data_IF_653460875602
#
_entry.id   IF_653460875602
#
_cell.length_a   1.000
_cell.length_b   1.000
_cell.length_c   1.000
_cell.angle_alpha   90.00
_cell.angle_beta   90.00
_cell.angle_gamma   90.00
#
_symmetry.space_group_name_H-M   'P 1'
#
loop_
_entity.id
_entity.type
_entity.pdbx_description
1 polymer ?
#
# COMPACT_ATOMS: atom_id res chain seq x y z
N UNK A 1 -12.70 -26.03 3.81
CA UNK A 1 -12.54 -25.72 5.17
C UNK A 1 -12.41 -24.69 5.77
N UNK A 2 -11.42 -23.78 5.22
CA UNK A 2 -11.28 -22.29 5.62
C UNK A 2 -12.26 -21.84 6.05
N UNK A 3 -13.55 -21.80 5.41
CA UNK A 3 -15.20 -20.68 5.82
C UNK A 3 -15.46 -21.74 7.12
N UNK A 4 -15.46 -23.24 7.09
CA UNK A 4 -15.92 -23.30 8.54
C UNK A 4 -15.06 -23.29 9.40
N UNK A 5 -13.50 -23.10 9.31
CA UNK A 5 -12.99 -22.63 10.30
C UNK A 5 -13.45 -21.33 10.94
N UNK A 6 -13.05 -20.55 9.68
CA UNK A 6 -13.62 -18.94 10.36
C UNK A 6 -14.94 -18.46 10.96
N UNK A 7 -15.88 -19.68 11.07
CA UNK A 7 -17.31 -19.74 10.99
C UNK A 7 -17.38 -19.82 12.81
N UNK A 8 -16.62 -20.71 12.87
CA UNK A 8 -16.63 -21.55 14.02
C UNK A 8 -15.69 -20.59 15.00
N UNK A 9 -14.71 -19.97 14.50
CA UNK A 9 -13.78 -18.88 15.54
C UNK A 9 -14.58 -17.49 15.67
N UNK A 10 -15.44 -17.08 14.56
CA UNK A 10 -16.54 -16.05 14.69
C UNK A 10 -17.86 -16.52 15.86
N UNK A 11 -18.03 -17.77 15.83
CA UNK A 11 -19.23 -18.21 17.07
C UNK A 11 -18.30 -18.54 18.53
N UNK A 12 -16.96 -18.08 18.62
CA UNK A 12 -16.46 -18.35 19.45
C UNK A 12 -16.33 -16.89 20.07
N UNK A 13 -17.05 -15.86 19.42
CA UNK A 13 -17.13 -14.34 19.72
C UNK A 13 -15.46 -13.81 19.50
N UNK A 14 -14.62 -14.17 18.68
CA UNK A 14 -13.60 -13.18 18.05
C UNK A 14 -13.37 -12.50 16.55
N UNK A 15 -13.06 -11.61 16.26
CA UNK A 15 -12.93 -11.23 15.03
C UNK A 15 -11.64 -11.60 14.30
N UNK A 16 -12.33 -12.27 13.05
CA UNK A 16 -11.88 -12.43 11.89
C UNK A 16 -11.45 -11.54 10.68
N UNK A 17 -10.24 -10.90 11.15
CA UNK A 17 -9.87 -9.80 10.10
C UNK A 17 -9.11 -10.10 8.59
N UNK A 18 -8.70 -11.09 8.39
CA UNK A 18 -8.83 -11.27 7.31
C UNK A 18 -8.15 -13.36 6.88
N UNK A 19 -8.29 -13.45 6.17
CA UNK A 19 -7.62 -15.06 5.92
C UNK A 19 -7.21 -15.39 4.33
N UNK A 20 -6.45 -15.96 4.40
CA UNK A 20 -5.86 -16.40 2.45
C UNK A 20 -5.38 -18.01 2.90
N UNK A 21 -6.12 -18.31 1.53
CA UNK A 21 -5.86 -19.93 1.11
C UNK A 21 -6.12 -20.70 2.48
N UNK A 22 -4.96 -21.48 3.58
CA UNK A 22 -4.83 -22.04 4.36
C UNK A 22 -4.88 -21.36 5.56
N UNK A 23 -4.42 -19.75 6.34
CA UNK A 23 -4.61 -18.91 6.92
C UNK A 23 -5.77 -18.19 7.32
N UNK A 24 -5.58 -17.87 8.87
CA UNK A 24 -6.71 -17.04 8.93
C UNK A 24 -6.37 -15.78 10.43
N UNK A 25 -6.49 -14.87 10.14
CA UNK A 25 -6.25 -14.18 10.97
C UNK A 25 -7.19 -13.26 11.94
N UNK A 26 -6.94 -13.41 13.16
CA UNK A 26 -7.96 -13.22 14.34
C UNK A 26 -7.10 -12.10 15.20
N UNK A 27 -8.09 -11.28 15.47
CA UNK A 27 -7.87 -9.96 16.28
C UNK A 27 -8.62 -10.41 17.44
N UNK A 28 -7.00 -10.28 18.33
CA UNK A 28 -7.34 -10.39 19.90
C UNK A 28 -7.10 -8.85 20.60
N UNK A 29 -8.07 -8.38 21.55
CA UNK A 29 -7.88 -7.41 22.31
C UNK A 29 -7.37 -7.21 23.26
N UNK A 30 -5.87 -7.67 23.06
CA UNK A 30 -4.66 -7.39 23.99
C UNK A 30 -3.47 -6.98 23.62
N UNK A 31 -2.84 -6.11 24.40
CA UNK A 31 -1.49 -5.62 23.88
C UNK A 31 -0.41 -6.01 24.49
N UNK A 32 -0.09 -7.35 25.37
CA UNK A 32 1.01 -8.51 25.55
C UNK A 32 0.83 -9.46 24.65
N UNK A 33 2.55 -9.53 23.98
CA UNK A 33 3.10 -10.52 23.42
C UNK A 33 2.51 -11.79 24.15
N UNK A 34 2.84 -12.37 25.15
CA UNK A 34 2.65 -13.52 25.84
C UNK A 34 1.21 -13.77 26.14
N UNK A 35 0.32 -12.99 26.74
CA UNK A 35 -1.20 -13.39 26.59
C UNK A 35 -1.68 -13.07 25.26
N UNK A 36 -0.90 -12.44 23.88
CA UNK A 36 -1.86 -12.96 22.92
C UNK A 36 -1.01 -14.30 22.26
N UNK A 37 0.12 -14.63 22.80
CA UNK A 37 0.45 -16.28 22.59
C UNK A 37 -0.66 -17.22 23.11
N UNK A 38 -0.76 -16.77 24.31
CA UNK A 38 -1.59 -17.91 25.28
C UNK A 38 -2.79 -17.90 24.35
N UNK A 39 -3.64 -16.92 24.27
CA UNK A 39 -4.90 -16.90 23.60
C UNK A 39 -4.76 -17.43 21.93
N UNK A 40 -3.62 -17.26 21.28
CA UNK A 40 -4.18 -17.83 20.25
C UNK A 40 -3.47 -19.25 20.30
N UNK A 41 -3.06 -20.22 21.03
CA UNK A 41 -2.85 -21.37 21.56
C UNK A 41 -3.86 -22.02 21.85
N UNK A 42 -5.00 -20.89 22.85
CA UNK A 42 -6.14 -21.37 23.28
C UNK A 42 -7.32 -21.91 21.65
N UNK A 43 -7.43 -20.42 21.02
CA UNK A 43 -8.38 -20.62 19.91
C UNK A 43 -7.63 -21.87 19.44
N UNK A 44 -6.64 -22.40 18.88
CA UNK A 44 -6.27 -23.49 18.25
C UNK A 44 -6.64 -24.51 18.88
N UNK A 45 -6.53 -24.93 20.16
CA UNK A 45 -6.61 -25.93 20.79
C UNK A 45 -8.08 -25.96 20.77
N UNK A 46 -9.08 -25.35 20.36
CA UNK A 46 -10.71 -25.14 20.75
C UNK A 46 -11.23 -25.54 19.81
N UNK A 47 -10.50 -25.93 18.47
CA UNK A 47 -10.90 -25.42 17.19
C UNK A 47 -10.66 -27.11 16.76
N UNK A 48 -11.36 -27.92 16.57
CA UNK A 48 -11.19 -29.39 16.17
C UNK A 48 -11.87 -29.51 14.57
N UNK A 49 -10.66 -30.10 13.52
CA UNK A 49 -11.02 -30.43 11.90
C UNK A 49 -11.27 -31.51 11.76
N UNK A 50 -11.92 -31.88 10.80
CA UNK A 50 -11.97 -33.62 10.18
C UNK A 50 -10.63 -34.52 9.83
N UNK A 51 -10.19 -35.50 10.57
CA UNK A 51 -8.95 -36.15 9.82
C UNK A 51 -8.10 -35.68 10.95
N UNK A 52 -7.16 -35.76 9.93
CA UNK A 52 -5.45 -36.11 10.31
C UNK A 52 -5.14 -34.24 10.35
N UNK A 53 -6.02 -33.41 9.92
CA UNK A 53 -5.79 -31.70 9.90
C UNK A 53 -5.79 -31.28 10.99
N UNK A 54 -4.69 -30.19 11.52
CA UNK A 54 -4.45 -29.75 12.60
C UNK A 54 -4.26 -28.09 12.25
N UNK A 55 -4.36 -27.29 13.44
CA UNK A 55 -4.46 -25.93 12.96
C UNK A 55 -3.43 -25.22 14.53
N UNK A 56 -2.40 -24.66 13.64
CA UNK A 56 -1.09 -24.66 14.41
C UNK A 56 -1.17 -22.77 14.54
N UNK A 57 -0.53 -22.45 15.66
CA UNK A 57 -0.50 -21.22 15.86
C UNK A 57 0.85 -20.15 15.26
N UNK A 58 1.12 -19.63 14.31
CA UNK A 58 2.09 -19.46 13.66
C UNK A 58 2.77 -18.29 14.26
N UNK A 59 2.35 -17.14 14.25
CA UNK A 59 2.67 -15.97 14.61
C UNK A 59 1.73 -14.60 15.13
N UNK A 60 2.28 -13.74 15.78
CA UNK A 60 1.23 -12.27 16.32
C UNK A 60 1.74 -11.27 15.76
N UNK A 61 0.44 -11.18 15.26
CA UNK A 61 0.94 -8.87 14.26
C UNK A 61 1.04 -8.14 15.32
N UNK A 62 1.20 -7.12 15.35
CA UNK A 62 1.05 -5.77 16.79
C UNK A 62 0.37 -4.91 15.47
N UNK A 63 0.89 -4.69 14.19
CA UNK A 63 0.49 -3.75 13.21
C UNK A 63 0.25 -4.66 12.02
N UNK A 64 -1.04 -4.49 11.48
CA UNK A 64 -1.26 -5.32 10.24
C UNK A 64 -1.79 -4.12 9.27
N UNK A 65 -1.22 -4.44 8.15
CA UNK A 65 -1.97 -3.42 7.03
C UNK A 65 -2.31 -4.35 5.65
N UNK A 66 -3.42 -4.52 5.36
CA UNK A 66 -3.80 -5.08 4.27
C UNK A 66 -4.35 -3.79 2.82
N UNK A 67 -3.42 -4.25 2.00
CA UNK A 67 -3.77 -3.83 0.81
C UNK A 67 -4.59 -4.13 -0.30
N UNK A 68 -4.51 -5.47 -0.48
CA UNK A 68 -5.50 -6.18 -1.14
C UNK A 68 -5.65 -7.58 -0.96
N UNK A 69 -6.34 -8.71 -1.98
CA UNK A 69 -6.56 -10.14 -1.55
C UNK A 69 -4.81 -10.38 -2.02
N UNK A 70 -4.36 -11.38 -1.17
CA UNK A 70 -2.54 -11.48 -0.82
C UNK A 70 -1.92 -10.48 -1.03
N UNK A 71 -2.11 -8.99 -0.74
CA UNK A 71 -1.16 -8.70 -0.67
C UNK A 71 -1.25 -7.46 1.01
N UNK A 72 -0.11 -8.11 1.55
CA UNK A 72 -0.06 -7.43 2.83
C UNK A 72 1.10 -6.62 3.89
N UNK A 73 1.50 -6.62 4.62
CA UNK A 73 2.42 -5.68 5.17
C UNK A 73 2.11 -5.89 6.51
N UNK A 74 2.64 -6.52 7.41
CA UNK A 74 2.74 -6.50 9.04
C UNK A 74 3.97 -6.66 10.21
N UNK A 75 4.11 -6.37 11.23
CA UNK A 75 4.81 -6.47 12.42
C UNK A 75 5.13 -7.71 12.80
N UNK A 76 5.43 -8.47 12.47
CA UNK A 76 4.78 -9.87 13.09
C UNK A 76 5.95 -10.00 14.38
N UNK A 77 5.77 -10.89 15.38
CA UNK A 77 6.18 -11.96 16.15
C UNK A 77 6.38 -12.98 15.95
N UNK A 78 7.33 -13.46 16.12
CA UNK A 78 7.56 -15.12 16.38
C UNK A 78 8.78 -15.77 17.27
N UNK A 79 8.01 -16.76 18.25
CA UNK A 79 9.44 -16.86 19.09
C UNK A 79 10.03 -18.45 18.72
N UNK A 80 11.71 -17.70 19.18
CA UNK A 80 12.74 -18.81 18.20
C UNK A 80 13.52 -19.00 19.73
N UNK A 81 13.74 -20.05 20.15
CA UNK A 81 14.58 -20.60 21.28
C UNK A 81 13.66 -20.00 22.59
N UNK A 82 12.76 -19.65 22.93
CA UNK A 82 12.06 -18.84 24.02
C UNK A 82 12.04 -17.32 23.99
N UNK A 83 12.95 -16.83 23.30
CA UNK A 83 12.60 -15.66 22.90
C UNK A 83 11.99 -14.95 21.45
N UNK A 84 11.35 -13.48 21.95
CA UNK A 84 10.59 -13.13 21.15
C UNK A 84 11.48 -12.26 20.00
N UNK A 85 11.37 -12.81 18.40
CA UNK A 85 12.31 -12.30 17.15
C UNK A 85 11.15 -11.51 16.61
N UNK A 86 11.29 -9.94 16.33
CA UNK A 86 10.21 -9.24 15.72
C UNK A 86 11.02 -8.99 13.81
N UNK A 87 9.90 -9.16 13.07
CA UNK A 87 10.47 -8.58 11.56
C UNK A 87 9.01 -7.92 11.34
N UNK A 88 9.41 -7.13 10.13
CA UNK A 88 8.48 -7.01 9.37
C UNK A 88 8.17 -7.86 8.19
N UNK A 89 6.92 -8.22 7.77
CA UNK A 89 6.75 -8.95 6.87
C UNK A 89 5.80 -9.05 5.72
N UNK A 90 6.27 -9.23 4.44
CA UNK A 90 5.65 -8.47 3.43
C UNK A 90 5.40 -9.65 2.21
N UNK A 91 3.98 -9.38 2.00
CA UNK A 91 3.29 -10.27 1.36
C UNK A 91 2.67 -9.85 0.27
N UNK A 92 3.51 -10.21 -1.08
CA UNK A 92 2.90 -9.86 -2.22
C UNK A 92 3.20 -8.24 -2.24
N UNK A 93 3.88 -7.67 -1.65
CA UNK A 93 4.13 -6.21 -1.73
C UNK A 93 5.56 -6.27 -3.22
N UNK A 94 5.61 -5.08 -3.75
CA UNK A 94 6.79 -4.96 -4.86
C UNK A 94 7.94 -5.08 -4.25
N UNK A 95 8.65 -4.88 -3.04
CA UNK A 95 9.75 -5.07 -2.05
C UNK A 95 10.11 -6.26 -2.11
N UNK A 96 9.57 -7.48 -2.46
CA UNK A 96 10.03 -8.75 -2.81
C UNK A 96 9.88 -9.22 -4.53
N UNK A 97 10.17 -7.57 -5.47
CA UNK A 97 10.47 -8.38 -6.98
C UNK A 97 11.81 -7.73 -7.10
N UNK A 98 12.40 -8.98 -7.48
CA UNK A 98 14.30 -8.66 -8.37
C UNK A 98 14.17 -7.56 -9.57
N UNK A 99 13.29 -7.13 -9.75
CA UNK A 99 13.40 -6.24 -11.24
C UNK A 99 12.80 -4.93 -10.80
N UNK A 100 12.96 -4.62 -9.53
CA UNK A 100 12.59 -3.10 -9.27
C UNK A 100 14.48 -2.68 -8.57
N UNK A 101 14.45 -1.34 -8.97
CA UNK A 101 15.34 -0.77 -8.42
C UNK A 101 15.35 -0.98 -6.23
N UNK A 102 16.77 -0.91 -6.14
CA UNK A 102 17.18 -1.03 -4.53
C UNK A 102 16.53 0.21 -3.96
N UNK A 103 16.74 0.98 -4.48
CA UNK A 103 15.80 2.87 -4.37
C UNK A 103 14.48 2.21 -3.05
N UNK A 104 13.93 1.78 -4.54
CA UNK A 104 12.47 1.33 -3.66
C UNK A 104 12.18 0.10 -2.94
N UNK A 105 12.79 -0.53 -2.96
CA UNK A 105 12.77 -1.48 -1.75
C UNK A 105 13.44 -1.17 -0.46
N UNK A 106 14.53 -0.37 -0.63
CA UNK A 106 14.77 0.40 0.88
C UNK A 106 14.11 1.63 1.07
N UNK A 107 13.42 2.27 0.18
CA UNK A 107 12.33 3.43 0.68
C UNK A 107 11.03 3.00 1.12
N UNK A 108 10.78 2.04 1.09
CA UNK A 108 9.35 0.67 1.08
C UNK A 108 9.43 0.52 2.17
N UNK A 109 10.80 -0.36 2.73
CA UNK A 109 11.32 -0.85 4.06
C UNK A 109 11.03 0.57 5.37
N UNK A 110 11.95 1.63 4.82
CA UNK A 110 11.26 2.36 6.02
C UNK A 110 10.50 2.90 6.23
N UNK A 111 9.97 3.51 5.33
CA UNK A 111 8.29 3.77 5.05
C UNK A 111 7.46 2.55 5.77
N UNK A 112 7.26 1.27 5.44
CA UNK A 112 6.64 0.32 6.18
C UNK A 112 7.06 0.65 7.90
N UNK A 113 8.32 0.34 8.10
CA UNK A 113 9.03 0.42 9.67
C UNK A 113 8.50 1.74 9.96
N UNK A 114 8.25 2.79 9.58
CA UNK A 114 7.94 3.97 10.20
C UNK A 114 6.34 3.85 10.40
N UNK A 115 5.34 3.04 9.29
CA UNK A 115 3.84 3.24 9.88
C UNK A 115 3.65 2.33 10.91
N UNK A 116 4.75 1.06 10.38
CA UNK A 116 4.06 -0.16 11.40
C UNK A 116 4.40 0.10 12.78
N UNK A 117 5.78 0.32 13.19
CA UNK A 117 6.43 0.06 13.69
C UNK A 117 5.89 1.81 15.20
N UNK A 118 6.56 2.60 14.21
CA UNK A 118 6.30 4.07 14.83
C UNK A 118 4.72 4.52 15.38
N UNK A 119 3.96 3.78 13.83
CA UNK A 119 2.44 4.77 13.56
C UNK A 119 2.53 6.06 13.33
N UNK A 120 4.04 6.49 13.02
CA UNK A 120 3.83 8.16 12.60
C UNK A 120 4.01 7.89 10.96
N UNK A 121 2.60 8.46 10.48
CA UNK A 121 2.58 8.69 9.10
C UNK A 121 2.98 10.07 9.04
N UNK A 122 3.05 11.27 9.18
CA UNK A 122 3.44 12.47 8.80
C UNK A 122 5.18 12.29 8.78
N UNK A 123 5.64 11.27 9.53
CA UNK A 123 7.07 11.17 9.19
C UNK A 123 7.13 10.32 7.99
N UNK A 124 6.85 9.49 7.82
CA UNK A 124 6.78 8.48 6.34
C UNK A 124 6.38 9.26 5.26
N UNK A 125 5.61 10.36 5.35
CA UNK A 125 5.49 11.58 4.38
C UNK A 125 6.54 11.90 3.65
N UNK A 126 7.18 12.25 4.92
CA UNK A 126 8.43 13.69 5.26
C UNK A 126 9.39 12.85 4.57
N UNK A 127 9.51 11.33 5.05
CA UNK A 127 10.79 10.43 4.09
C UNK A 127 10.83 10.42 3.19
N UNK A 128 9.33 10.28 2.03
CA UNK A 128 9.25 10.06 1.31
C UNK A 128 9.43 11.04 0.38
N UNK A 129 9.27 12.37 0.86
CA UNK A 129 9.27 13.41 0.07
C UNK A 129 11.01 13.93 -0.15
N UNK A 130 12.00 13.65 1.05
CA UNK A 130 13.30 13.83 1.20
C UNK A 130 13.59 12.61 0.44
N UNK A 131 13.61 11.76 -0.47
CA UNK A 131 13.74 10.48 -1.01
C UNK A 131 13.68 10.89 -2.72
N UNK A 132 12.29 11.63 -2.80
CA UNK A 132 12.06 12.42 -3.64
C UNK A 132 13.24 13.86 -3.83
N UNK A 133 13.21 14.25 -3.12
CA UNK A 133 14.10 15.95 -3.44
C UNK A 133 15.81 15.10 -3.73
N UNK A 134 16.18 14.33 -3.23
CA UNK A 134 17.54 13.44 -3.46
C UNK A 134 17.53 12.59 -4.98
N UNK A 135 16.42 12.28 -5.24
CA UNK A 135 16.78 11.99 -6.79
C UNK A 135 16.42 13.49 -7.76
N UNK A 136 15.39 14.25 -7.30
CA UNK A 136 15.66 15.73 -8.17
C UNK A 136 17.40 16.21 -8.17
N UNK A 137 17.88 16.15 -6.88
CA UNK A 137 19.34 16.35 -6.87
C UNK A 137 20.39 15.55 -7.36
N UNK A 138 20.10 14.53 -7.91
CA UNK A 138 20.98 13.68 -8.06
C UNK A 138 22.11 12.67 -6.91
N UNK A 139 21.30 13.04 -5.95
CA UNK A 139 22.21 12.49 -4.44
C UNK A 139 22.23 11.07 -4.17
N UNK A 140 21.12 10.38 -4.87
CA UNK A 140 20.92 8.89 -4.99
C UNK A 140 22.07 8.11 -5.67
N UNK A 141 23.03 7.52 -4.97
CA UNK A 141 23.53 6.29 -6.02
C UNK A 141 23.25 5.54 -7.16
N UNK A 142 23.87 6.10 -7.94
CA UNK A 142 23.23 4.83 -9.56
C UNK A 142 23.38 3.23 -9.19
N UNK A 143 23.81 2.75 -8.46
CA UNK A 143 23.32 1.18 -8.05
C UNK A 143 22.03 1.29 -7.85
N UNK A 144 21.76 2.07 -6.68
CA UNK A 144 20.09 1.57 -6.23
C UNK A 144 19.13 2.13 -7.29
N UNK A 145 19.98 2.65 -8.37
CA UNK A 145 18.65 2.64 -9.58
C UNK A 145 18.70 2.15 -10.52
N UNK A 146 19.91 1.13 -10.44
CA UNK A 146 20.12 0.15 -11.35
C UNK A 146 18.61 -0.79 -11.41
N UNK A 147 18.71 -1.24 -12.63
CA UNK A 147 17.68 -2.65 -12.60
C UNK A 147 18.25 -3.76 -13.45
N UNK A 148 17.88 -4.42 -12.90
CA UNK A 148 18.45 -5.66 -13.12
C UNK A 148 17.63 -6.75 -14.14
N UNK A 149 17.71 -7.27 -15.23
CA UNK A 149 16.41 -8.05 -16.62
C UNK A 149 17.89 -9.05 -16.73
N UNK A 150 16.62 -10.08 -17.23
CA UNK A 150 17.59 -11.07 -17.62
C UNK A 150 17.56 -11.51 -19.37
N UNK A 151 18.21 -11.46 -19.70
CA UNK A 151 18.57 -12.06 -21.34
C UNK A 151 18.34 -13.60 -21.44
N UNK A 152 17.13 -13.99 -21.91
CA UNK A 152 16.74 -15.79 -22.15
C UNK A 152 16.50 -16.03 -23.34
N UNK A 153 16.80 -15.30 -24.16
CA UNK A 153 17.44 -15.73 -25.60
C UNK A 153 18.18 -15.06 -26.50
N UNK A 154 18.41 -15.45 -27.89
CA UNK A 154 19.35 -14.20 -28.21
C UNK A 154 18.31 -13.05 -28.68
N UNK A 155 19.40 -11.87 -28.70
CA UNK A 155 18.86 -10.65 -28.82
C UNK A 155 18.00 -10.01 -30.00
N UNK A 156 18.66 -11.09 -31.20
CA UNK A 156 17.77 -10.86 -32.02
C UNK A 156 16.59 -11.04 -32.69
N UNK A 157 16.38 -12.29 -31.16
CA UNK A 157 15.16 -13.13 -31.80
C UNK A 157 13.69 -12.81 -30.41
N UNK A 158 14.17 -11.04 -29.85
CA UNK A 158 13.33 -10.74 -29.10
C UNK A 158 12.11 -9.80 -30.19
N UNK A 159 10.97 -10.29 -29.89
CA UNK A 159 10.07 -8.69 -30.41
C UNK A 159 9.79 -8.10 -29.56
N UNK A 160 9.94 -7.08 -30.19
CA UNK A 160 9.56 -5.53 -29.51
C UNK A 160 10.64 -4.97 -29.14
N UNK A 161 10.53 -3.30 -28.72
CA UNK A 161 11.28 -2.38 -28.18
C UNK A 161 11.33 -2.54 -26.65
N UNK A 162 12.48 -3.27 -26.01
CA UNK A 162 12.86 -3.64 -24.76
C UNK A 162 14.03 -2.77 -23.63
N UNK A 163 13.78 -2.15 -22.83
CA UNK A 163 15.49 -1.34 -22.92
C UNK A 163 16.54 -2.25 -22.63
N UNK A 164 16.32 -3.13 -21.38
CA UNK A 164 17.76 -4.25 -21.52
C UNK A 164 17.86 -5.12 -22.66
N UNK A 165 17.29 -5.21 -24.13
CA UNK A 165 17.55 -5.56 -24.91
C UNK A 165 18.33 -4.57 -25.77
N UNK A 166 17.47 -3.41 -25.93
CA UNK A 166 18.14 -2.52 -27.04
C UNK A 166 19.82 -1.96 -25.84
N UNK A 167 19.70 -1.91 -25.33
CA UNK A 167 21.16 -2.04 -24.51
C UNK A 167 21.91 -3.14 -24.50
N UNK A 168 21.87 -4.26 -24.48
CA UNK A 168 22.03 -5.58 -25.21
C UNK A 168 22.99 -4.97 -26.79
N UNK A 169 21.99 -4.57 -27.54
CA UNK A 169 22.51 -4.06 -29.07
C UNK A 169 23.50 -3.37 -28.78
N UNK A 170 23.76 -2.13 -27.78
CA UNK A 170 24.06 -0.58 -27.97
C UNK A 170 25.76 -1.21 -27.28
N UNK A 171 26.13 -2.18 -26.49
CA UNK A 171 26.95 -3.14 -25.93
C UNK A 171 27.83 -3.31 -26.94
N UNK A 172 27.49 -4.44 -27.72
CA UNK A 172 27.60 -5.20 -28.80
C UNK A 172 28.23 -4.74 -30.58
N UNK A 173 27.14 -3.22 -30.53
CA UNK A 173 27.74 -2.05 -31.44
C UNK A 173 29.33 -1.55 -30.51
N UNK A 174 29.51 -1.19 -29.13
CA UNK A 174 30.38 -0.65 -28.66
C UNK A 174 31.27 -1.49 -28.69
N UNK A 175 31.67 -2.81 -28.33
CA UNK A 175 32.25 -3.51 -28.17
C UNK A 175 32.07 -5.36 -28.12
N UNK A 176 31.90 -5.92 -28.85
CA UNK A 176 31.46 -7.45 -29.36
C UNK A 176 31.80 -7.90 -28.53
N UNK A 177 33.37 -7.80 -27.99
CA UNK A 177 33.60 -8.94 -26.62
C UNK A 177 32.27 -8.85 -25.78
N UNK A 178 31.82 -7.54 -25.09
CA UNK A 178 31.54 -7.27 -24.07
C UNK A 178 29.85 -7.68 -23.89
N UNK A 179 29.37 -8.00 -25.15
CA UNK A 179 28.25 -8.59 -25.92
C UNK A 179 27.18 -9.55 -24.91
N UNK A 180 25.92 -9.28 -24.07
CA UNK A 180 25.63 -9.97 -23.06
C UNK A 180 24.87 -11.22 -23.81
N UNK A 181 25.66 -12.53 -23.49
CA UNK A 181 24.74 -13.83 -24.10
C UNK A 181 23.54 -14.26 -23.27
N UNK A 182 23.02 -15.32 -23.82
CA UNK A 182 21.42 -15.77 -23.65
C UNK A 182 21.99 -16.28 -22.19
N UNK A 183 21.06 -15.81 -20.92
CA UNK A 183 20.91 -16.68 -19.94
C UNK A 183 21.73 -15.50 -18.83
N UNK A 184 22.41 -14.64 -19.39
CA UNK A 184 23.26 -13.34 -18.46
C UNK A 184 21.93 -12.33 -18.33
N UNK A 185 22.32 -11.68 -17.15
CA UNK A 185 21.55 -10.53 -16.54
C UNK A 185 22.52 -9.61 -16.82
N UNK A 186 21.91 -7.71 -17.08
CA UNK A 186 22.07 -7.10 -17.71
C UNK A 186 21.50 -5.77 -16.51
N UNK A 187 22.29 -5.26 -15.85
CA UNK A 187 21.85 -4.14 -14.87
C UNK A 187 22.30 -2.57 -15.54
N UNK A 188 21.08 -1.75 -15.84
CA UNK A 188 20.75 -0.83 -16.39
C UNK A 188 20.01 0.81 -15.55
N UNK A 189 20.32 1.69 -15.94
CA UNK A 189 19.92 2.94 -15.77
C UNK A 189 19.26 3.63 -16.11
N UNK A 190 18.04 4.32 -16.41
CA UNK A 190 17.25 5.03 -17.45
C UNK A 190 17.78 6.88 -17.05
N UNK A 191 18.22 7.06 -18.60
CA UNK A 191 19.21 8.07 -18.97
C UNK A 191 17.83 9.21 -18.82
N UNK A 192 18.29 10.49 -18.77
CA UNK A 192 17.43 11.37 -19.49
C UNK A 192 17.15 11.59 -21.15
N UNK A 193 16.41 11.87 -21.73
CA UNK A 193 16.43 11.84 -22.76
C UNK A 193 14.97 11.91 -23.55
N UNK A 194 15.17 12.62 -24.72
CA UNK A 194 13.66 12.57 -25.66
C UNK A 194 13.24 11.39 -26.64
N UNK A 195 14.12 10.23 -26.27
CA UNK A 195 13.95 9.42 -27.16
C UNK A 195 12.66 8.44 -26.25
N UNK A 196 12.45 7.16 -26.60
CA UNK A 196 11.69 6.31 -26.31
C UNK A 196 12.01 5.78 -25.33
N UNK A 197 11.66 5.57 -24.27
CA UNK A 197 12.37 4.78 -22.77
C UNK A 197 13.20 3.65 -23.18
N UNK A 198 12.76 2.66 -24.04
CA UNK A 198 13.62 1.57 -24.46
C UNK A 198 15.18 1.79 -24.67
N UNK A 199 15.02 2.78 -25.51
CA UNK A 199 16.56 3.54 -26.19
C UNK A 199 17.11 4.77 -24.52
N UNK A 200 17.09 4.87 -23.92
CA UNK A 200 17.18 5.58 -22.98
C UNK A 200 17.96 4.46 -21.49
N UNK A 201 18.10 3.40 -21.75
CA UNK A 201 18.94 2.46 -21.12
C UNK A 201 20.53 2.64 -21.49
N UNK A 202 21.10 2.68 -19.96
CA UNK A 202 22.32 2.61 -20.46
C UNK A 202 23.51 2.14 -19.03
N UNK A 203 24.60 1.36 -18.77
CA UNK A 203 25.07 0.41 -17.99
C UNK A 203 25.56 2.06 -16.51
N UNK A 204 25.62 2.03 -15.58
CA UNK A 204 25.78 2.55 -14.71
C UNK A 204 27.58 2.90 -14.79
N UNK A 205 28.17 2.06 -15.43
CA UNK A 205 29.70 2.54 -15.88
C UNK A 205 29.94 3.40 -16.85
N UNK A 206 28.99 3.09 -17.83
CA UNK A 206 29.25 3.80 -18.90
C UNK A 206 28.37 5.03 -18.37
N UNK A 207 27.33 5.33 -17.81
CA UNK A 207 26.68 6.66 -17.04
C UNK A 207 28.01 7.64 -16.61
N UNK A 208 28.53 7.10 -15.91
CA UNK A 208 29.90 7.50 -14.81
C UNK A 208 30.73 8.23 -15.91
N UNK A 209 31.09 7.29 -16.75
CA UNK A 209 32.22 8.09 -17.81
C UNK A 209 32.12 9.09 -18.60
N UNK A 210 30.71 8.89 -18.72
CA UNK A 210 30.56 9.83 -19.74
C UNK A 210 29.61 10.90 -19.24
N UNK A 211 29.25 11.56 -17.88
CA UNK A 211 28.61 12.21 -17.15
C UNK A 211 27.58 12.21 -17.33
N UNK A 212 26.61 11.27 -17.90
CA UNK A 212 25.20 11.28 -18.31
C UNK A 212 24.20 11.97 -17.36
N UNK A 213 23.56 12.55 -17.26
CA UNK A 213 22.37 13.01 -16.27
C UNK A 213 21.12 11.86 -16.47
N UNK A 214 20.84 11.89 -14.98
CA UNK A 214 19.88 10.43 -14.97
C UNK A 214 18.06 10.79 -14.95
N UNK A 215 17.22 10.31 -15.43
CA UNK A 215 16.02 10.59 -15.82
C UNK A 215 14.88 10.57 -14.31
N UNK A 216 15.43 11.00 -13.35
CA UNK A 216 14.45 11.52 -12.11
C UNK A 216 12.88 11.74 -11.94
N UNK A 217 12.58 12.03 -13.07
CA UNK A 217 11.09 11.85 -13.42
C UNK A 217 10.71 10.22 -13.79
N UNK A 218 11.22 10.02 -14.10
CA UNK A 218 11.23 8.74 -14.40
C UNK A 218 10.87 7.31 -13.29
N UNK A 219 12.11 7.80 -12.49
CA UNK A 219 12.40 7.18 -11.38
C UNK A 219 11.05 7.43 -10.47
N UNK A 220 10.96 8.50 -10.09
CA UNK A 220 9.67 9.10 -9.37
C UNK A 220 8.30 8.49 -9.64
N UNK A 221 7.75 8.83 -10.77
CA UNK A 221 6.27 8.61 -11.38
C UNK A 221 6.05 7.31 -11.77
N UNK A 222 6.90 6.18 -12.26
CA UNK A 222 7.16 5.14 -12.98
C UNK A 222 7.97 3.83 -11.67
N UNK A 223 8.73 4.18 -10.68
CA UNK A 223 9.48 3.20 -10.08
C UNK A 223 8.74 3.92 -8.52
N UNK A 224 9.28 4.78 -8.03
CA UNK A 224 8.98 5.34 -6.44
C UNK A 224 7.62 5.17 -6.13
N UNK A 225 6.55 6.10 -6.88
CA UNK A 225 5.11 6.55 -6.01
C UNK A 225 4.18 4.91 -6.59
N UNK A 226 4.18 4.46 -7.62
CA UNK A 226 3.39 3.58 -7.55
C UNK A 226 3.22 2.41 -6.55
N UNK A 227 4.39 1.72 -6.08
CA UNK A 227 3.90 1.13 -4.29
C UNK A 227 3.58 1.91 -3.60
N UNK A 228 3.95 3.49 -3.29
CA UNK A 228 3.90 4.05 -2.08
C UNK A 228 2.63 4.28 -2.13
N UNK A 229 1.69 4.48 -3.16
CA UNK A 229 0.42 5.08 -3.19
C UNK A 229 -0.38 4.47 -2.85
N UNK A 230 -0.12 3.10 -3.35
CA UNK A 230 -0.63 1.85 -2.21
C UNK A 230 -0.72 1.53 -1.16
N UNK A 231 0.53 1.72 -0.60
CA UNK A 231 0.37 1.90 0.87
C UNK A 231 -0.12 2.85 1.60
N UNK A 232 -0.33 4.17 1.10
CA UNK A 232 -1.00 5.55 1.72
C UNK A 232 -2.11 6.17 1.21
N UNK A 233 -2.93 4.57 -0.28
CA UNK A 233 -4.24 4.93 -0.13
C UNK A 233 -5.15 3.98 0.97
N UNK A 234 -4.17 3.17 1.21
CA UNK A 234 -4.76 2.15 2.61
C UNK A 234 -5.29 3.29 3.58
N UNK A 235 -4.52 4.07 3.76
CA UNK A 235 -4.56 5.04 5.17
C UNK A 235 -4.79 6.22 4.84
N UNK A 236 -5.20 6.41 4.22
CA UNK A 236 -5.75 7.58 3.91
C UNK A 236 -5.55 8.90 3.14
N UNK A 237 -3.78 8.77 2.90
CA UNK A 237 -2.91 9.69 2.34
C UNK A 237 -3.17 9.55 1.10
N UNK A 238 -3.51 11.15 0.47
CA UNK A 238 -3.41 11.25 -1.10
C UNK A 238 -2.02 11.44 -1.93
N UNK A 239 -2.01 11.10 -3.36
CA UNK A 239 -0.53 11.58 -3.74
C UNK A 239 -0.35 13.15 -3.82
N UNK A 240 -1.00 13.66 -3.77
CA UNK A 240 -0.51 15.49 -3.71
C UNK A 240 -0.11 15.74 -2.25
N UNK A 241 -0.56 15.09 -1.48
CA UNK A 241 0.27 15.06 0.02
C UNK A 241 1.52 14.30 -0.11
N UNK A 242 1.39 13.31 -0.68
CA UNK A 242 2.89 12.88 -0.80
C UNK A 242 4.04 13.72 -1.40
N UNK A 243 3.69 14.26 -2.66
CA UNK A 243 4.03 15.03 -3.68
C UNK A 243 4.63 16.35 -2.81
N UNK A 244 4.01 16.93 -1.47
CA UNK A 244 4.10 17.65 -0.86
C UNK A 244 3.44 19.23 -1.36
N UNK A 245 2.44 18.90 -2.88
CA UNK A 245 2.20 19.58 -3.60
C UNK A 245 0.41 19.57 -2.42
N UNK A 246 0.39 21.23 -1.53
CA UNK A 246 -0.76 20.91 -0.71
C UNK A 246 -1.97 20.70 -1.01
N UNK A 247 -2.96 19.93 -0.56
CA UNK A 247 -4.53 19.54 -1.07
C UNK A 247 -4.99 20.92 -1.53
N UNK A 248 -5.10 20.53 -3.46
CA UNK A 248 -5.39 21.61 -4.01
C UNK A 248 -7.14 21.64 -3.66
N UNK A 249 -7.40 22.95 -2.80
CA UNK A 249 -8.60 23.47 -2.14
C UNK A 249 -9.46 23.75 -3.50
N UNK A 250 -10.75 23.03 -3.63
CA UNK A 250 -11.20 24.04 -4.84
C UNK A 250 -12.29 25.19 -4.46
N UNK A 251 -12.25 25.86 -5.70
CA UNK A 251 -12.83 27.40 -5.99
C UNK A 251 -14.48 27.04 -4.78
N UNK A 252 -14.76 25.70 -4.92
CA UNK A 252 -16.05 25.92 -4.00
C UNK A 252 -15.75 25.95 -2.55
N UNK A 253 -14.23 25.99 -1.98
CA UNK A 253 -13.65 25.50 -0.80
C UNK A 253 -13.49 27.08 -0.20
N UNK A 254 -13.16 27.81 -1.34
CA UNK A 254 -12.62 29.10 -0.99
C UNK A 254 -13.77 30.17 -1.36
N UNK A 255 -14.37 30.08 -2.32
CA UNK A 255 -15.96 30.72 -2.43
C UNK A 255 -16.88 30.06 -1.32
N UNK A 256 -16.89 30.95 0.02
CA UNK A 256 -17.91 29.95 0.69
C UNK A 256 -19.28 30.33 0.16
N UNK A 257 -19.92 29.41 -0.49
CA UNK A 257 -21.30 29.02 -0.98
C UNK A 257 -22.19 28.62 -0.64
N UNK A 258 -22.37 28.82 0.71
CA UNK A 258 -23.00 28.21 1.57
C UNK A 258 -24.53 27.81 0.79
N UNK A 259 -24.34 26.33 0.53
CA UNK A 259 -25.68 26.09 -0.15
C UNK A 259 -26.96 26.20 0.68
N UNK A 260 -27.71 26.49 0.47
CA UNK A 260 -28.73 27.60 0.67
C UNK A 260 -29.61 26.83 1.71
N UNK A 261 -29.11 26.90 3.39
CA UNK A 261 -29.96 26.41 4.22
C UNK A 261 -31.66 26.76 4.60
N UNK A 262 -32.29 25.56 4.25
CA UNK A 262 -33.79 25.31 4.21
C UNK A 262 -33.48 25.19 5.67
N UNK A 263 -34.14 26.42 6.43
CA UNK A 263 -35.38 26.05 7.76
C UNK A 263 -36.08 25.35 7.77
N UNK A 264 -36.13 24.08 8.30
CA UNK A 264 -37.12 23.70 8.77
C UNK A 264 -37.05 23.38 10.45
N UNK A 265 -38.23 23.77 10.94
CA UNK A 265 -38.56 24.31 12.25
C UNK A 265 -39.26 22.34 12.00
N UNK A 266 -39.48 21.79 13.78
CA UNK A 266 -39.69 20.61 13.91
C UNK A 266 -39.08 19.37 13.17
N UNK A 267 -39.13 18.28 14.65
CA UNK A 267 -38.69 16.66 14.29
C UNK A 267 -39.85 15.68 13.78
N UNK A 268 -39.26 15.21 12.48
CA UNK A 268 -40.51 14.42 11.57
C UNK A 268 -40.12 13.09 12.23
N UNK A 269 -40.99 12.21 13.10
CA UNK A 269 -40.78 10.55 13.14
C UNK A 269 -40.33 9.93 12.15
N UNK A 270 -40.01 8.92 12.34
CA UNK A 270 -39.43 7.40 11.42
C UNK A 270 -39.63 7.79 9.92
N UNK A 271 -39.25 8.59 9.21
CA UNK A 271 -39.22 8.34 8.18
C UNK A 271 -38.98 7.19 7.37
N UNK A 272 -39.60 6.46 6.73
CA UNK A 272 -38.77 5.52 5.67
C UNK A 272 -38.02 6.13 4.37
N UNK A 273 -36.82 6.24 4.10
CA UNK A 273 -36.21 6.33 2.91
C UNK A 273 -36.39 5.12 2.15
N UNK A 274 -36.77 5.56 1.10
CA UNK A 274 -37.16 4.33 -0.47
C UNK A 274 -35.85 4.07 -1.01
N UNK A 275 -35.27 5.47 -1.64
CA UNK A 275 -33.87 5.51 -2.16
C UNK A 275 -33.09 6.46 -1.55
N UNK A 276 -32.25 5.75 -1.39
CA UNK A 276 -30.61 6.97 -0.36
C UNK A 276 -29.94 7.17 -1.14
N UNK A 277 -30.21 8.62 -0.73
CA UNK A 277 -29.14 9.79 -1.92
C UNK A 277 -28.05 9.86 -0.87
N UNK A 278 -27.93 10.16 0.40
CA UNK A 278 -26.68 10.50 0.95
C UNK A 278 -27.04 10.31 2.56
N UNK A 279 -26.30 10.44 3.49
CA UNK A 279 -26.01 11.00 4.98
C UNK A 279 -25.96 12.72 5.25
N UNK A 280 -26.69 13.30 6.46
CA UNK A 280 -26.16 14.36 6.90
C UNK A 280 -26.58 14.49 8.37
N UNK A 281 -25.57 15.31 8.79
CA UNK A 281 -25.36 14.98 10.09
C UNK A 281 -26.47 16.30 10.45
N UNK A 282 -26.76 15.96 11.47
CA UNK A 282 -27.91 17.19 12.56
C UNK A 282 -27.31 18.41 12.53
N UNK A 283 -26.59 18.56 13.35
CA UNK A 283 -25.44 19.37 13.85
C UNK A 283 -24.65 20.24 13.13
N UNK A 284 -23.86 19.69 11.90
CA UNK A 284 -22.62 20.17 11.60
C UNK A 284 -23.58 20.52 9.97
N UNK A 285 -24.48 20.03 9.84
CA UNK A 285 -25.29 20.25 8.51
C UNK A 285 -24.12 19.49 7.65
N UNK A 286 -23.20 18.93 7.64
CA UNK A 286 -22.05 17.94 7.08
C UNK A 286 -22.86 16.47 6.27
N UNK A 287 -22.75 16.72 4.51
CA UNK A 287 -22.96 15.54 3.71
C UNK A 287 -22.35 14.74 3.73
N UNK A 288 -22.55 12.93 4.00
CA UNK A 288 -21.66 11.92 3.51
C UNK A 288 -22.13 11.43 2.75
N UNK A 289 -21.57 10.89 1.66
CA UNK A 289 -22.01 10.21 0.58
C UNK A 289 -21.58 8.38 1.45
N UNK A 290 -20.89 8.14 2.53
CA UNK A 290 -21.29 6.69 3.47
C UNK A 290 -21.07 7.14 4.73
N UNK A 291 -21.79 6.40 5.62
CA UNK A 291 -21.81 6.75 7.07
C UNK A 291 -20.74 6.40 7.73
N UNK A 292 -20.12 7.63 8.14
CA UNK A 292 -18.68 7.45 9.01
C UNK A 292 -18.68 5.85 10.07
N UNK A 293 -17.83 6.13 10.00
CA UNK A 293 -17.20 4.38 10.38
C UNK A 293 -17.76 4.47 12.04
N UNK A 294 -17.42 5.32 12.55
CA UNK A 294 -18.02 6.01 14.36
C UNK A 294 -19.54 6.09 14.30
N UNK A 295 -20.05 6.00 13.24
CA UNK A 295 -21.96 6.04 13.19
C UNK A 295 -22.03 7.48 13.51
N UNK A 296 -21.62 8.46 13.71
CA UNK A 296 -21.60 9.74 14.15
C UNK A 296 -20.70 10.95 13.40
N UNK A 297 -21.13 12.41 13.31
CA UNK A 297 -20.04 13.20 12.57
C UNK A 297 -18.83 13.54 13.47
N UNK A 298 -17.96 14.23 13.13
CA UNK A 298 -16.65 14.56 13.36
C UNK A 298 -16.91 15.54 14.53
N UNK A 299 -18.13 16.28 14.14
CA UNK A 299 -18.57 17.46 15.18
C UNK A 299 -19.66 16.33 16.62
N UNK A 300 -19.54 15.34 16.41
CA UNK A 300 -19.94 14.75 17.84
C UNK A 300 -22.28 14.23 17.34
N UNK A 301 -22.19 14.82 16.15
CA UNK A 301 -24.03 15.06 15.72
C UNK A 301 -24.07 13.90 15.23
N UNK A 302 -25.32 13.63 15.64
CA UNK A 302 -26.05 12.69 15.32
C UNK A 302 -26.14 12.20 13.33
N UNK A 303 -26.12 11.44 12.67
CA UNK A 303 -26.24 11.41 11.69
C UNK A 303 -27.90 10.33 10.97
N UNK A 304 -28.10 11.63 10.18
CA UNK A 304 -29.50 10.89 9.51
C UNK A 304 -29.41 10.45 7.74
N UNK A 305 -30.23 9.88 7.23
CA UNK A 305 -30.24 9.53 5.68
C UNK A 305 -31.08 10.61 5.65
N UNK A 306 -30.56 10.39 3.85
CA UNK A 306 -32.09 11.45 2.98
C UNK A 306 -31.92 10.92 1.23
N UNK A 307 -33.31 11.23 1.00
CA UNK A 307 -33.48 10.76 -0.34
C UNK A 307 -35.00 11.14 -0.84
N UNK A 308 -34.92 11.72 -1.71
CA UNK A 308 -36.46 12.28 -1.87
C UNK A 308 -37.35 13.39 -1.32
N UNK A 309 -36.19 14.06 -0.57
CA UNK A 309 -36.64 15.22 0.36
C UNK A 309 -36.78 14.69 1.47
N UNK A 310 -37.13 13.65 1.82
CA UNK A 310 -37.13 13.34 3.20
C UNK A 310 -36.03 12.99 4.14
N UNK A 311 -35.95 12.93 5.28
CA UNK A 311 -34.52 12.80 5.98
C UNK A 311 -35.07 11.97 7.45
N UNK A 312 -34.59 10.49 7.60
CA UNK A 312 -34.37 9.89 8.52
C UNK A 312 -33.37 9.49 9.24
N UNK A 313 -33.62 9.01 10.52
CA UNK A 313 -33.08 8.22 11.81
C UNK A 313 -32.02 7.20 11.17
N UNK A 314 -30.54 6.84 11.07
CA UNK A 314 -30.49 5.54 11.15
C UNK A 314 -30.16 4.54 12.11
N UNK A 315 -31.36 3.67 11.72
CA UNK A 315 -31.58 2.65 12.73
C UNK A 315 -30.70 1.53 12.62
N UNK A 316 -29.81 1.30 13.89
CA UNK A 316 -29.26 -0.37 13.17
C UNK A 316 -30.75 -1.20 13.43
N UNK A 317 -30.27 -2.07 12.49
CA UNK A 317 -30.96 -3.52 12.08
C UNK A 317 -29.60 -4.37 12.94
#
# INVERSE_FOLDING_TARGET
LLQKTRKKIIDMGYEVIYGDTDSVFVKVKVKDLEKAYQKGNEIVSKIKLPGKLVLEFEKIFRSFLILTKKRYAGWSFEKNNGEWVDKIEMKGIETVRRDWPDLVTDTMNVVLNIILKEGDIKKAIKYVQGEIDKLHTGAVDLNKLAVTKSITKNIDSYDGLLPHIELAKKIRERDPSQAPAPGSRISFVIVRGNQMLSKRAETPEYIREHNLQIDSDYYIENQLLPPLERIFAVIGVDKAELLGKGRQCSLKDMFGISRRTHKIETPPEKVVVERLEGFLCRDCKKTFRRVPLIGRCECGGEILAFGNGNMGALFKI
#
